data_IF_684188675986
#
_entry.id   IF_684188675986
#
_cell.length_a   1.000
_cell.length_b   1.000
_cell.length_c   1.000
_cell.angle_alpha   90.00
_cell.angle_beta   90.00
_cell.angle_gamma   90.00
#
_symmetry.space_group_name_H-M   'P 1'
#
loop_
_entity.id
_entity.type
_entity.pdbx_description
1 polymer ?
#
# COMPACT_ATOMS: atom_id res chain seq x y z
N UNK A 1 16.62 6.33 -6.67
CA UNK A 1 16.22 6.50 -5.83
C UNK A 1 15.01 6.85 -5.71
N UNK A 2 14.86 8.18 -5.81
CA UNK A 2 13.32 8.78 -6.11
C UNK A 2 12.24 8.48 -7.14
N UNK A 3 12.59 7.51 -7.85
CA UNK A 3 11.63 6.90 -8.70
C UNK A 3 11.21 5.64 -7.89
N UNK A 4 11.98 5.13 -7.62
CA UNK A 4 11.40 3.53 -6.96
C UNK A 4 10.92 3.65 -5.72
N UNK A 5 11.35 5.00 -4.90
CA UNK A 5 9.90 5.53 -3.63
C UNK A 5 9.09 5.70 -4.29
N UNK A 6 8.56 6.83 -5.33
CA UNK A 6 7.38 6.97 -5.98
C UNK A 6 6.84 6.13 -6.29
N UNK A 7 7.31 4.81 -6.78
CA UNK A 7 6.54 3.55 -7.78
C UNK A 7 6.10 2.85 -6.36
N UNK A 8 6.99 2.27 -5.20
CA UNK A 8 6.48 1.90 -4.15
C UNK A 8 5.99 2.51 -3.19
N UNK A 9 5.63 4.10 -3.30
CA UNK A 9 4.38 4.62 -2.38
C UNK A 9 3.18 4.35 -3.37
N UNK A 10 3.45 4.28 -4.27
CA UNK A 10 2.10 4.26 -5.31
C UNK A 10 1.30 2.88 -4.96
N UNK A 11 1.75 1.69 -5.14
CA UNK A 11 1.83 0.84 -4.82
C UNK A 11 0.84 0.47 -3.16
N UNK A 12 1.84 0.95 -2.25
CA UNK A 12 1.35 0.42 -1.10
C UNK A 12 -0.10 1.38 -0.92
N UNK A 13 -0.35 2.54 -1.60
CA UNK A 13 -1.58 3.34 -1.71
C UNK A 13 -2.42 2.76 -2.67
N UNK A 14 -2.22 2.49 -3.33
CA UNK A 14 -3.33 2.01 -4.54
C UNK A 14 -4.33 0.89 -3.79
N UNK A 15 -4.21 -0.15 -2.71
CA UNK A 15 -5.02 -0.91 -2.34
C UNK A 15 -6.27 0.16 -1.38
N UNK A 16 -5.32 1.02 -0.99
CA UNK A 16 -6.83 1.85 0.31
C UNK A 16 -7.33 2.87 -0.50
N UNK A 17 -6.86 3.47 -1.78
CA UNK A 17 -7.37 3.90 -2.81
C UNK A 17 -8.95 3.04 -3.54
N UNK A 18 -8.49 2.41 -3.84
CA UNK A 18 -9.05 1.24 -4.62
C UNK A 18 -10.27 1.11 -3.64
N UNK A 19 -9.96 0.51 -2.70
CA UNK A 19 -11.28 -0.08 -1.18
C UNK A 19 -12.02 1.12 -1.01
N UNK A 20 -11.85 2.55 -0.59
CA UNK A 20 -12.68 3.43 -0.74
C UNK A 20 -13.58 3.85 -1.97
N UNK A 21 -12.81 3.83 -3.47
CA UNK A 21 -13.61 4.04 -4.50
C UNK A 21 -14.42 2.74 -4.79
N UNK A 22 -14.35 1.92 -4.23
CA UNK A 22 -14.89 0.63 -4.30
C UNK A 22 -16.43 1.11 -3.45
N UNK A 23 -15.99 1.14 -2.27
CA UNK A 23 -16.90 1.35 -1.23
C UNK A 23 -18.13 2.54 -1.20
N UNK A 24 -17.46 3.85 -2.33
CA UNK A 24 -18.54 4.69 -2.71
C UNK A 24 -19.40 4.41 -3.80
N UNK A 25 -18.82 4.00 -5.14
CA UNK A 25 -19.18 3.49 -7.01
C UNK A 25 -20.21 2.12 -6.46
N UNK A 26 -19.54 1.22 -5.55
CA UNK A 26 -20.13 -0.15 -6.01
C UNK A 26 -21.09 -0.67 -4.69
N UNK A 27 -22.39 -0.69 -5.38
CA UNK A 27 -23.57 -1.25 -4.88
C UNK A 27 -23.33 -2.48 -3.78
N UNK A 28 -22.36 -3.37 -4.63
CA UNK A 28 -21.98 -4.69 -4.24
C UNK A 28 -21.27 -4.80 -2.80
N UNK A 29 -20.27 -3.49 -2.82
CA UNK A 29 -19.43 -3.60 -1.24
C UNK A 29 -20.29 -2.93 -0.67
N UNK A 30 -21.36 -1.90 -0.68
CA UNK A 30 -22.53 -1.34 -0.14
C UNK A 30 -23.19 -2.46 1.22
N UNK A 31 -23.28 -3.73 0.25
CA UNK A 31 -24.64 -4.46 1.03
C UNK A 31 -23.51 -5.88 1.71
N UNK A 32 -21.98 -5.80 1.55
CA UNK A 32 -20.94 -6.14 2.11
C UNK A 32 -21.22 -6.52 3.40
N UNK A 33 -21.00 -7.51 4.12
CA UNK A 33 -20.88 -7.79 5.47
C UNK A 33 -20.29 -6.66 6.56
N UNK A 34 -20.66 -6.21 7.48
CA UNK A 34 -19.63 -5.00 8.35
C UNK A 34 -18.28 -5.91 8.68
N UNK A 35 -18.34 -7.05 9.07
CA UNK A 35 -17.23 -7.62 9.64
C UNK A 35 -15.95 -8.11 8.66
N UNK A 36 -16.52 -8.01 7.43
CA UNK A 36 -15.77 -8.37 6.24
C UNK A 36 -15.26 -7.02 5.45
N UNK A 37 -16.23 -5.93 5.32
CA UNK A 37 -15.59 -5.08 4.90
C UNK A 37 -14.35 -4.36 5.81
N UNK A 38 -14.56 -3.84 7.51
CA UNK A 38 -13.40 -4.00 8.73
C UNK A 38 -12.11 -4.55 8.05
N UNK A 39 -12.68 -6.28 8.36
CA UNK A 39 -11.38 -7.17 7.92
C UNK A 39 -10.61 -6.78 6.81
N UNK A 40 -11.10 -6.38 5.47
CA UNK A 40 -10.61 -5.93 3.84
C UNK A 40 -10.27 -4.33 4.06
N UNK A 41 -10.64 -3.64 4.78
CA UNK A 41 -10.45 -2.08 5.29
C UNK A 41 -8.70 -2.42 6.10
N UNK A 42 -8.74 -2.97 7.31
CA UNK A 42 -7.87 -3.33 8.21
C UNK A 42 -6.41 -3.56 7.16
N UNK A 43 -6.61 -4.94 6.56
CA UNK A 43 -5.72 -5.28 5.46
C UNK A 43 -5.28 -4.42 4.52
N UNK A 44 -6.06 -3.68 3.55
CA UNK A 44 -5.61 -2.47 3.00
C UNK A 44 -5.11 -1.31 4.00
N UNK A 45 -5.33 -0.67 4.79
CA UNK A 45 -4.61 0.18 5.81
C UNK A 45 -3.26 -0.59 6.27
N UNK A 46 -3.34 -1.92 6.22
CA UNK A 46 -1.80 -1.97 7.00
C UNK A 46 -0.56 -2.32 5.93
N UNK A 47 -1.40 -2.29 4.22
CA UNK A 47 -0.56 -2.26 3.39
C UNK A 47 0.30 -1.20 3.26
N UNK A 48 -0.66 0.10 3.31
CA UNK A 48 -0.47 1.11 3.12
C UNK A 48 0.20 1.71 4.21
N UNK A 49 -0.01 1.72 5.41
CA UNK A 49 1.36 1.80 6.34
C UNK A 49 2.64 0.96 6.26
N UNK A 50 2.30 0.02 5.54
CA UNK A 50 3.99 -1.03 5.31
C UNK A 50 4.90 0.16 4.78
N UNK A 51 4.14 0.80 3.32
CA UNK A 51 5.20 1.59 3.10
C UNK A 51 6.23 2.45 3.83
N UNK A 52 6.02 2.65 5.35
CA UNK A 52 6.95 3.18 6.39
C UNK A 52 8.20 2.01 6.47
N UNK A 53 7.94 1.18 6.53
CA UNK A 53 8.67 -0.62 6.60
C UNK A 53 9.85 -0.89 5.28
N UNK A 54 8.91 -0.31 4.19
CA UNK A 54 9.57 -0.64 3.22
C UNK A 54 10.65 0.84 3.18
N UNK A 55 10.95 1.95 3.64
CA UNK A 55 11.73 2.93 3.53
C UNK A 55 13.33 2.27 3.71
N UNK A 56 13.11 1.61 5.20
CA UNK A 56 14.80 1.25 5.30
C UNK A 56 14.94 0.21 4.36
N UNK A 57 14.55 -1.15 4.31
CA UNK A 57 14.56 -1.80 2.99
C UNK A 57 15.03 -0.91 1.66
N UNK A 58 14.46 -0.13 1.11
CA UNK A 58 15.15 0.64 0.15
C UNK A 58 16.73 0.93 0.42
N UNK A 59 16.97 1.95 1.39
CA UNK A 59 18.10 2.11 1.36
C UNK A 59 19.09 1.30 2.26
N UNK A 60 18.95 0.54 2.35
CA UNK A 60 19.96 -1.26 2.29
C UNK A 60 20.07 -1.16 1.39
N UNK A 61 19.22 -1.90 -0.10
CA UNK A 61 19.38 -2.88 -1.09
C UNK A 61 20.38 -1.81 -1.65
N UNK A 62 19.87 -0.40 -1.93
CA UNK A 62 20.63 0.89 -2.63
C UNK A 62 21.80 0.88 -2.04
N UNK A 63 21.98 1.13 -0.83
CA UNK A 63 23.21 0.79 -0.33
C UNK A 63 24.43 0.21 -0.68
N UNK A 64 23.90 -0.85 -0.28
CA UNK A 64 24.42 -2.48 -1.23
C UNK A 64 25.23 -2.42 -3.09
N UNK A 65 24.01 -1.75 -3.66
CA UNK A 65 24.17 -1.03 -4.78
C UNK A 65 25.23 -0.14 -4.67
N UNK A 66 25.74 0.26 -4.12
CA UNK A 66 26.57 1.65 -4.21
C UNK A 66 28.13 1.01 -4.09
N UNK A 67 27.88 0.14 -3.42
CA UNK A 67 29.53 -0.61 -2.61
C UNK A 67 30.01 -1.86 -3.53
N UNK A 68 29.69 -1.41 -5.14
CA UNK A 68 30.12 -1.97 -6.13
C UNK A 68 30.68 -0.71 -7.37
N UNK A 69 31.55 -0.32 -6.83
CA UNK A 69 32.90 0.22 -6.93
C UNK A 69 34.12 0.66 -6.11
#
# INVERSE_FOLDING_TARGET
MLAFIVAMFGICWLPSHLFFLLQDFSPLFRNMPENTTRLVYGMCHGIAMSNSFVNPIIYLIMSKSFRVR
#
